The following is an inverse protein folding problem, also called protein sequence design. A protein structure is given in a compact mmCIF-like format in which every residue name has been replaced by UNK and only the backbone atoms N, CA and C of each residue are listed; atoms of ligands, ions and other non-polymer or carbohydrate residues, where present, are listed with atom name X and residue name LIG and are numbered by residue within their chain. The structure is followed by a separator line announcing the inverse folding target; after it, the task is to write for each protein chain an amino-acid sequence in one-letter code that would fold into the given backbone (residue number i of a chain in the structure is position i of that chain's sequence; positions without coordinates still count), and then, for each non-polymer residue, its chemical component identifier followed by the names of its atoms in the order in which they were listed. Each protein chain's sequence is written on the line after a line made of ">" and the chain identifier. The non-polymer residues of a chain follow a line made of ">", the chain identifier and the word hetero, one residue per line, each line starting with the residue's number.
data_IF_623233658906
#
_entry.id   IF_623233658906
#
_cell.length_a   1.000
_cell.length_b   1.000
_cell.length_c   1.000
_cell.angle_alpha   90.00
_cell.angle_beta   90.00
_cell.angle_gamma   90.00
#
_symmetry.space_group_name_H-M   'P 1'
#
loop_
_entity.id
_entity.type
_entity.pdbx_description
1 polymer ?
#
# COMPACT_ATOMS: atom_id res chain seq x y z
N UNK A 1 -7.81 -26.49 19.70
CA UNK A 1 -8.66 -25.89 18.87
C UNK A 1 -8.44 -26.24 17.75
N UNK A 2 -9.48 -26.76 16.81
CA UNK A 2 -9.90 -27.21 15.65
C UNK A 2 -9.59 -25.34 15.12
N UNK A 3 -8.48 -25.30 13.96
CA UNK A 3 -8.38 -24.14 13.06
C UNK A 3 -9.90 -23.97 12.45
N UNK A 4 -10.47 -22.63 12.68
CA UNK A 4 -12.18 -22.61 11.85
C UNK A 4 -11.49 -22.12 10.36
N UNK A 5 -12.07 -23.02 9.59
CA UNK A 5 -11.80 -23.52 8.54
C UNK A 5 -12.71 -22.12 7.63
N UNK A 6 -11.65 -20.88 7.32
CA UNK A 6 -12.45 -20.23 6.56
C UNK A 6 -12.88 -20.01 5.48
N UNK A 7 -14.39 -20.35 5.47
CA UNK A 7 -14.89 -20.51 4.51
C UNK A 7 -14.57 -18.96 3.14
N UNK A 8 -13.94 -19.25 2.49
CA UNK A 8 -13.16 -18.55 1.52
C UNK A 8 -14.27 -17.81 0.64
N UNK A 9 -14.13 -16.49 0.18
CA UNK A 9 -15.56 -15.86 -0.73
C UNK A 9 -14.67 -16.06 -1.77
N UNK A 10 -15.68 -16.38 -3.28
CA UNK A 10 -15.52 -16.43 -4.40
C UNK A 10 -15.26 -14.49 -4.77
N UNK A 11 -14.81 -14.27 -5.39
CA UNK A 11 -14.46 -12.92 -6.25
C UNK A 11 -14.37 -12.85 -7.79
N UNK A 12 -14.76 -12.11 -8.81
CA UNK A 12 -14.44 -12.42 -10.35
C UNK A 12 -13.74 -10.91 -10.35
N UNK A 13 -12.66 -11.74 -11.20
CA UNK A 13 -11.44 -10.22 -11.63
C UNK A 13 -12.27 -9.43 -12.77
N UNK A 14 -12.77 -8.22 -12.61
CA UNK A 14 -13.71 -7.55 -13.48
C UNK A 14 -12.38 -6.22 -13.93
N UNK A 15 -11.32 -6.02 -14.01
CA UNK A 15 -10.66 -4.91 -14.46
C UNK A 15 -9.03 -5.34 -14.23
N UNK A 16 -8.00 -4.96 -14.83
CA UNK A 16 -6.99 -4.72 -14.65
C UNK A 16 -6.25 -3.69 -15.31
N UNK A 17 -5.53 -2.66 -14.81
CA UNK A 17 -4.24 -1.74 -15.28
C UNK A 17 -3.33 -1.66 -14.89
N UNK A 18 -2.71 -0.99 -15.77
CA UNK A 18 -0.88 -0.43 -15.62
C UNK A 18 -1.14 0.87 -14.43
N UNK A 19 -1.03 0.94 -13.32
CA UNK A 19 -0.50 1.98 -12.52
C UNK A 19 1.05 2.45 -12.38
N UNK A 20 1.88 1.95 -12.65
CA UNK A 20 3.18 2.18 -13.07
C UNK A 20 3.98 1.41 -14.00
N UNK A 21 4.98 2.22 -14.55
CA UNK A 21 5.63 1.05 -15.20
C UNK A 21 6.31 0.00 -14.52
N UNK A 22 5.97 -1.56 -15.03
CA UNK A 22 5.65 -2.99 -14.30
C UNK A 22 4.86 -2.98 -13.25
N UNK A 23 3.93 -2.40 -12.73
CA UNK A 23 3.30 -2.32 -11.77
C UNK A 23 1.33 -2.27 -12.17
N UNK A 24 1.16 -3.48 -11.69
CA UNK A 24 -0.27 -3.52 -12.40
C UNK A 24 -1.61 -3.52 -10.93
N UNK A 25 -2.38 -2.73 -11.00
CA UNK A 25 -3.73 -2.90 -10.41
C UNK A 25 -4.67 -3.95 -10.86
N UNK A 26 -5.52 -5.00 -10.10
CA UNK A 26 -6.47 -5.80 -10.36
C UNK A 26 -7.76 -5.43 -9.72
N UNK A 27 -8.73 -5.91 -10.33
CA UNK A 27 -10.25 -5.20 -9.33
C UNK A 27 -11.07 -6.55 -9.67
N UNK A 28 -11.39 -6.72 -8.31
CA UNK A 28 -12.08 -7.80 -8.03
C UNK A 28 -13.72 -7.20 -7.84
N UNK A 29 -14.46 -7.97 -8.06
CA UNK A 29 -16.39 -7.91 -6.83
C UNK A 29 -15.50 -7.64 -5.66
N UNK A 30 -16.44 -6.77 -4.61
CA UNK A 30 -15.89 -7.27 -3.41
C UNK A 30 -17.37 -8.07 -2.70
N UNK A 31 -17.18 -9.38 -2.35
CA UNK A 31 -18.02 -10.71 -1.82
C UNK A 31 -19.10 -10.01 -1.34
N UNK A 32 -20.34 -10.25 -1.25
CA UNK A 32 -21.13 -9.70 -0.41
C UNK A 32 -21.07 -10.00 1.30
N UNK A 33 -21.25 -8.94 2.09
CA UNK A 33 -20.81 -9.08 3.57
C UNK A 33 -19.21 -9.23 3.63
N UNK A 34 -18.49 -8.65 2.44
CA UNK A 34 -16.55 -9.32 2.95
C UNK A 34 -16.42 -7.17 3.35
N UNK A 35 -16.68 -7.48 4.77
CA UNK A 35 -15.80 -6.14 5.59
C UNK A 35 -14.64 -6.15 5.99
N UNK A 36 -14.30 -4.91 5.55
CA UNK A 36 -12.41 -4.33 6.17
C UNK A 36 -12.32 -3.28 6.80
N UNK A 37 -11.26 -3.06 7.16
CA UNK A 37 -10.80 -2.16 7.56
C UNK A 37 -9.44 -1.55 6.91
N UNK A 38 -9.84 -0.18 6.21
CA UNK A 38 -8.56 0.12 5.49
C UNK A 38 -7.12 0.12 5.85
N UNK A 39 -5.91 -0.70 5.31
CA UNK A 39 -4.74 -0.85 5.63
C UNK A 39 -4.27 -2.43 5.75
N UNK A 40 -5.96 -3.22 5.82
CA UNK A 40 -5.73 -4.59 5.65
C UNK A 40 -5.35 -5.41 4.43
N UNK A 41 -5.16 -6.93 4.31
CA UNK A 41 -4.58 -8.10 3.24
C UNK A 41 -5.75 -8.54 3.17
N UNK A 42 -5.73 -9.59 2.13
CA UNK A 42 -6.28 -10.51 1.75
C UNK A 42 -5.24 -11.62 0.94
N UNK A 43 -5.48 -12.96 1.45
CA UNK A 43 -4.86 -13.88 0.60
C UNK A 43 -5.51 -14.21 -1.13
N UNK A 44 -5.21 -14.15 -2.29
CA UNK A 44 -5.77 -14.65 -3.19
C UNK A 44 -5.10 -16.11 -3.86
N UNK A 45 -6.27 -16.57 -4.32
CA UNK A 45 -5.80 -18.46 -4.83
C UNK A 45 -6.58 -18.01 -5.84
N UNK A 46 -5.65 -18.10 -6.94
CA UNK A 46 -5.94 -18.72 -8.41
C UNK A 46 -6.27 -19.97 -8.50
N UNK A 47 -7.63 -19.81 -8.88
CA UNK A 47 -8.66 -21.16 -9.14
C UNK A 47 -7.69 -22.16 -10.33
N UNK A 48 -7.36 -23.10 -10.18
CA UNK A 48 -6.84 -23.83 -11.47
C UNK A 48 -5.62 -23.21 -12.34
N UNK A 49 -5.03 -22.88 -12.25
CA UNK A 49 -4.01 -21.28 -12.91
C UNK A 49 -3.32 -22.64 -13.88
N UNK A 50 -3.06 -22.40 -14.94
CA UNK A 50 -2.47 -23.07 -15.97
C UNK A 50 -1.12 -23.14 -15.56
N UNK A 51 0.16 -22.61 -14.85
CA UNK A 51 1.42 -22.79 -14.00
C UNK A 51 1.42 -22.85 -13.01
N UNK A 52 1.84 -23.33 -11.75
CA UNK A 52 2.18 -22.99 -10.92
C UNK A 52 3.88 -22.98 -10.55
N UNK A 53 4.42 -22.21 -9.10
CA UNK A 53 5.75 -22.55 -8.90
C UNK A 53 5.68 -23.39 -7.61
N UNK A 54 7.10 -23.34 -7.15
CA UNK A 54 7.04 -23.71 -5.93
C UNK A 54 6.71 -22.88 -4.40
N UNK A 55 5.90 -21.56 -4.75
CA UNK A 55 5.18 -20.65 -3.64
C UNK A 55 3.85 -21.01 -4.15
N UNK A 56 3.64 -21.69 -5.00
CA UNK A 56 1.75 -22.01 -4.98
C UNK A 56 1.23 -21.50 -5.95
N UNK A 57 -0.25 -21.45 -5.35
CA UNK A 57 -1.32 -20.34 -6.29
C UNK A 57 -1.98 -19.47 -5.39
N UNK A 58 -1.30 -19.06 -3.90
CA UNK A 58 -1.52 -18.39 -2.84
C UNK A 58 -0.88 -17.09 -2.70
N UNK A 59 -1.14 -16.09 -2.95
CA UNK A 59 -0.24 -14.74 -2.35
C UNK A 59 -1.75 -13.84 -1.29
N UNK A 60 -0.50 -13.18 -0.99
CA UNK A 60 -0.98 -11.98 0.23
C UNK A 60 -0.94 -10.62 -0.91
N UNK A 61 -1.97 -9.65 -0.81
CA UNK A 61 -1.91 -8.51 -0.87
C UNK A 61 -2.98 -7.89 0.03
N UNK A 62 -1.58 -6.52 0.31
CA UNK A 62 -2.77 -5.53 0.60
C UNK A 62 -4.02 -4.45 -0.21
N UNK A 63 -5.04 -4.89 0.40
CA UNK A 63 -6.32 -3.72 -0.43
C UNK A 63 -6.07 -2.68 -0.47
N UNK A 64 -5.85 -2.36 -1.83
CA UNK A 64 -5.14 -0.60 -2.32
C UNK A 64 -6.82 0.00 -2.21
N UNK A 65 -8.17 -0.65 -2.46
CA UNK A 65 -9.50 0.39 -2.22
C UNK A 65 -9.49 0.49 -1.07
N UNK A 66 -10.41 1.61 -0.59
CA UNK A 66 -10.90 1.57 0.58
C UNK A 66 -12.33 0.98 0.80
N UNK A 67 -12.77 0.96 2.34
CA UNK A 67 -13.99 0.10 2.59
C UNK A 67 -15.17 0.42 1.59
N UNK A 68 -15.23 1.61 1.46
CA UNK A 68 -16.89 2.03 0.96
C UNK A 68 -16.92 2.02 -0.06
N UNK A 69 -15.51 1.14 -1.21
CA UNK A 69 -15.76 1.07 -2.41
C UNK A 69 -16.61 -0.51 -2.64
N UNK A 70 -17.17 -0.57 -4.01
CA UNK A 70 -17.72 -1.64 -4.06
C UNK A 70 -16.83 -2.86 -4.48
N UNK A 71 -15.53 -2.69 -5.05
CA UNK A 71 -14.67 -3.04 -5.85
C UNK A 71 -13.68 -3.47 -4.89
N UNK A 72 -13.07 -5.14 -4.46
CA UNK A 72 -11.31 -4.96 -4.03
C UNK A 72 -10.34 -4.66 -5.09
N UNK A 73 -9.51 -3.73 -4.70
CA UNK A 73 -8.43 -3.46 -5.26
C UNK A 73 -7.09 -4.09 -4.71
N UNK A 74 -6.23 -4.73 -5.59
CA UNK A 74 -5.04 -5.36 -5.32
C UNK A 74 -4.09 -4.22 -6.32
N UNK A 75 -2.93 -4.26 -6.00
CA UNK A 75 -1.72 -3.84 -7.13
C UNK A 75 -0.16 -4.14 -6.48
N UNK A 76 0.74 -4.71 -7.74
CA UNK A 76 1.67 -5.70 -7.76
C UNK A 76 2.57 -5.46 -8.94
N UNK A 77 3.90 -4.83 -8.45
CA UNK A 77 5.08 -5.19 -9.55
C UNK A 77 4.73 -6.84 -9.93
N UNK A 78 5.06 -6.41 -11.51
CA UNK A 78 5.06 -7.41 -12.34
C UNK A 78 6.42 -8.48 -12.68
N UNK A 79 6.89 -8.92 -11.08
CA UNK A 79 7.64 -10.09 -11.58
C UNK A 79 7.42 -11.11 -12.57
N UNK A 80 8.23 -11.73 -12.80
CA UNK A 80 8.01 -12.87 -13.75
C UNK A 80 7.85 -14.15 -12.55
N UNK A 81 7.20 -14.33 -12.19
CA UNK A 81 6.54 -15.25 -11.10
C UNK A 81 5.45 -15.95 -11.89
N UNK A 82 5.28 -17.30 -11.71
CA UNK A 82 4.04 -18.23 -12.32
C UNK A 82 2.80 -17.67 -11.66
N UNK A 83 2.56 -17.20 -10.11
CA UNK A 83 1.57 -16.71 -10.22
C UNK A 83 0.73 -15.30 -10.79
N UNK A 84 2.44 -14.19 -10.91
CA UNK A 84 1.90 -13.15 -11.53
C UNK A 84 1.56 -12.99 -13.01
N UNK A 85 2.32 -14.36 -13.49
CA UNK A 85 1.94 -14.74 -15.24
C UNK A 85 0.37 -14.81 -15.24
N UNK A 86 -0.08 -15.83 -13.95
CA UNK A 86 -1.43 -16.39 -14.70
C UNK A 86 -2.30 -15.38 -14.32
N UNK A 87 -2.23 -14.49 -13.05
CA UNK A 87 -2.90 -13.43 -12.84
C UNK A 87 -2.73 -12.50 -13.53
N UNK A 88 -1.75 -12.47 -14.70
CA UNK A 88 -2.00 -11.18 -15.89
C UNK A 88 -2.89 -11.47 -16.90
N UNK A 89 -2.87 -12.72 -16.90
CA UNK A 89 -3.45 -13.62 -18.43
C UNK A 89 -4.94 -14.16 -17.96
N UNK A 90 -5.14 -13.74 -16.92
CA UNK A 90 -6.48 -14.51 -16.18
C UNK A 90 -7.51 -13.88 -17.12
N UNK A 91 -8.21 -14.47 -17.80
CA UNK A 91 -9.60 -13.65 -18.43
C UNK A 91 -10.68 -12.86 -17.61
N UNK A 92 -10.68 -11.39 -17.75
CA UNK A 92 -11.86 -11.06 -17.02
C UNK A 92 -12.97 -11.84 -17.08
N UNK A 93 -13.96 -11.71 -15.77
CA UNK A 93 -15.22 -12.38 -15.15
C UNK A 93 -14.64 -14.33 -14.80
N UNK A 94 -13.11 -14.13 -14.77
CA UNK A 94 -12.78 -16.03 -14.11
C UNK A 94 -13.13 -15.62 -12.75
N UNK A 95 -12.98 -16.33 -11.94
CA UNK A 95 -13.57 -16.31 -10.22
C UNK A 95 -11.96 -16.59 -9.78
N UNK A 96 -11.84 -15.90 -8.22
CA UNK A 96 -10.38 -16.33 -7.63
C UNK A 96 -11.26 -16.87 -6.18
N UNK A 97 -10.28 -17.23 -5.47
CA UNK A 97 -10.98 -17.04 -4.03
C UNK A 97 -10.10 -16.23 -3.01
N UNK A 98 -10.88 -15.55 -2.14
CA UNK A 98 -10.59 -14.60 -1.61
C UNK A 98 -10.69 -15.10 0.58
N UNK A 99 -9.38 -15.18 0.66
CA UNK A 99 -9.45 -15.20 2.37
C UNK A 99 -9.14 -14.19 2.89
N UNK A 100 -9.60 -13.71 4.03
CA UNK A 100 -9.33 -12.74 5.08
C UNK A 100 -10.38 -12.05 5.41
N UNK A 101 -10.37 -11.14 5.79
CA UNK A 101 -9.03 -9.94 5.96
C UNK A 101 -8.57 -10.21 6.91
N UNK A 102 -6.70 -9.78 6.84
CA UNK A 102 -6.09 -9.90 8.05
C UNK A 102 -5.26 -8.78 8.37
N UNK A 103 -4.12 -8.91 9.10
CA UNK A 103 -3.14 -7.57 9.21
C UNK A 103 -3.84 -6.61 10.08
N UNK A 104 -2.89 -6.11 10.67
CA UNK A 104 -3.07 -4.88 11.91
C UNK A 104 -2.83 -3.17 11.67
N UNK A 105 -2.38 -3.17 10.34
CA UNK A 105 -1.47 -2.09 9.63
C UNK A 105 -2.84 -1.29 9.01
N UNK A 106 -3.89 -0.67 10.43
CA UNK A 106 -4.69 -0.01 10.24
C UNK A 106 -5.01 1.64 10.79
N UNK A 107 -5.25 2.80 10.26
CA UNK A 107 -5.23 4.40 11.15
C UNK A 107 -5.44 4.04 12.69
N UNK A 108 -4.70 4.51 13.24
CA UNK A 108 -4.92 5.01 15.20
C UNK A 108 -6.25 5.27 15.32
N UNK A 109 -6.93 4.97 16.46
CA UNK A 109 -8.01 5.91 16.75
C UNK A 109 -8.04 7.09 17.17
N UNK A 110 -6.87 7.55 17.92
CA UNK A 110 -6.59 8.50 18.30
C UNK A 110 -6.13 9.73 17.02
N UNK A 111 -6.66 10.92 17.07
CA UNK A 111 -6.80 11.87 15.59
C UNK A 111 -6.32 12.57 16.58
N UNK A 112 -5.92 13.06 17.80
CA UNK A 112 -4.89 14.21 18.34
C UNK A 112 -3.24 13.56 17.94
N UNK A 113 -3.23 12.55 17.50
CA UNK A 113 -1.68 12.07 17.03
C UNK A 113 -1.55 11.95 15.88
N UNK A 114 -0.74 12.86 15.27
CA UNK A 114 -0.60 12.36 13.76
C UNK A 114 0.14 11.43 13.33
N UNK A 115 -0.56 10.90 11.52
CA UNK A 115 -0.43 9.76 11.28
C UNK A 115 0.85 9.95 10.35
N UNK A 116 2.30 9.08 10.21
CA UNK A 116 3.02 9.41 9.23
C UNK A 116 3.44 7.89 8.64
N UNK A 117 2.88 8.44 7.35
CA UNK A 117 3.10 6.78 6.37
C UNK A 117 4.85 7.00 5.48
N UNK A 118 5.47 6.43 5.70
CA UNK A 118 6.50 6.23 4.86
C UNK A 118 6.33 5.09 4.35
N UNK A 119 6.46 5.28 2.69
CA UNK A 119 6.03 4.16 2.47
C UNK A 119 7.09 4.01 0.53
N UNK A 120 7.93 2.98 0.38
CA UNK A 120 8.67 2.65 -0.62
C UNK A 120 7.99 1.52 -1.71
N UNK A 121 8.07 1.74 -3.21
CA UNK A 121 7.17 1.37 -4.21
C UNK A 121 5.62 0.75 -4.15
N UNK A 122 5.69 -0.36 -4.16
CA UNK A 122 4.27 -0.88 -4.22
C UNK A 122 3.54 -0.81 -2.42
N UNK A 123 5.00 -0.54 -1.58
CA UNK A 123 4.06 -0.74 0.48
C UNK A 123 3.56 1.14 0.04
N UNK A 124 3.28 1.35 -0.89
CA UNK A 124 1.76 2.83 -0.78
C UNK A 124 0.64 1.75 -0.43
N UNK A 125 0.65 0.77 -1.41
CA UNK A 125 -1.11 -0.12 -1.16
C UNK A 125 -1.81 0.28 0.01
N UNK A 126 -1.27 -0.27 1.00
CA UNK A 126 -2.39 -0.27 2.44
C UNK A 126 -2.39 1.23 2.70
N UNK A 127 -1.33 1.87 2.90
CA UNK A 127 -1.82 3.68 2.90
C UNK A 127 -2.86 4.04 1.75
N UNK A 128 -2.71 3.93 0.37
CA UNK A 128 -3.83 4.27 -0.62
C UNK A 128 -4.95 4.12 0.52
N UNK A 129 -5.14 2.80 0.49
CA UNK A 129 -6.80 2.71 1.34
C UNK A 129 -6.87 3.65 2.67
N UNK A 130 -5.67 3.44 3.03
CA UNK A 130 -6.48 4.96 4.63
C UNK A 130 -6.72 6.01 4.40
N UNK A 131 -5.62 6.31 3.14
CA UNK A 131 -6.09 7.70 2.88
C UNK A 131 -6.74 7.87 2.50
N UNK A 132 -7.33 7.34 1.37
CA UNK A 132 -8.63 7.29 0.72
C UNK A 132 -9.65 7.24 1.22
N UNK A 133 -10.18 6.34 2.27
CA UNK A 133 -10.82 6.22 3.53
C UNK A 133 -10.69 7.16 4.55
N UNK A 134 -10.03 7.70 5.04
CA UNK A 134 -9.82 8.94 5.75
C UNK A 134 -9.79 10.36 5.26
N UNK A 135 -10.09 10.59 3.77
CA UNK A 135 -10.06 11.50 3.59
C UNK A 135 -11.94 11.92 2.55
N UNK A 136 -12.49 10.50 2.45
CA UNK A 136 -13.62 10.14 2.38
C UNK A 136 -14.53 10.55 3.45
N UNK A 137 -14.26 10.07 4.94
CA UNK A 137 -14.74 10.00 6.00
C UNK A 137 -14.69 11.66 6.82
N UNK A 138 -13.62 12.19 6.74
CA UNK A 138 -13.27 13.62 6.36
C UNK A 138 -12.87 13.35 8.23
N UNK A 139 -12.00 12.84 8.52
CA UNK A 139 -11.60 12.09 9.89
C UNK A 139 -10.41 13.42 10.11
N UNK A 140 -10.31 13.39 11.48
CA UNK A 140 -9.42 14.75 12.04
C UNK A 140 -8.49 14.73 12.20
N UNK A 141 -7.88 13.82 11.80
CA UNK A 141 -6.32 13.43 11.73
C UNK A 141 -5.54 14.48 10.65
N UNK A 142 -4.26 14.50 11.59
CA UNK A 142 -3.38 15.38 10.09
C UNK A 142 -2.63 13.90 9.99
N UNK A 143 -2.49 13.98 8.14
CA UNK A 143 -1.67 12.70 7.53
C UNK A 143 -0.61 13.47 6.94
N UNK A 144 0.47 12.29 6.97
CA UNK A 144 1.70 12.83 6.03
C UNK A 144 1.80 11.39 5.26
N UNK A 145 2.37 11.46 4.34
CA UNK A 145 2.96 10.88 3.18
C UNK A 145 4.47 10.91 2.69
N UNK A 146 5.55 10.20 2.99
CA UNK A 146 6.27 10.33 2.40
C UNK A 146 6.41 9.04 1.45
N UNK A 147 6.97 8.98 0.23
CA UNK A 147 6.39 8.57 -0.73
C UNK A 147 7.88 7.87 -1.36
N UNK A 148 8.94 7.05 -1.51
CA UNK A 148 9.75 6.99 -2.65
C UNK A 148 9.49 6.06 -3.29
N UNK A 149 10.02 6.39 -4.87
CA UNK A 149 10.50 5.61 -5.92
C UNK A 149 11.68 5.68 -6.29
N UNK A 150 12.25 4.97 -7.29
CA UNK A 150 13.37 5.01 -8.16
C UNK A 150 13.16 6.28 -9.14
N UNK A 151 11.92 6.45 -10.10
CA UNK A 151 11.75 7.23 -10.81
C UNK A 151 10.03 7.82 -11.02
N UNK A 152 10.10 8.96 -11.31
CA UNK A 152 8.18 9.18 -11.60
C UNK A 152 7.36 8.24 -11.74
N UNK A 153 7.78 7.16 -13.12
CA UNK A 153 7.19 6.91 -14.00
C UNK A 153 6.71 4.91 -12.98
N UNK A 154 8.07 4.79 -11.97
CA UNK A 154 7.89 3.89 -11.39
C UNK A 154 6.91 3.70 -10.13
N UNK A 155 5.99 5.22 -9.67
CA UNK A 155 5.30 5.83 -8.59
C UNK A 155 4.35 5.51 -9.04
N UNK A 156 3.26 4.27 -8.34
CA UNK A 156 2.04 4.03 -8.40
C UNK A 156 1.07 5.20 -8.10
N UNK A 157 0.07 5.25 -8.81
CA UNK A 157 -0.77 6.25 -7.96
C UNK A 157 -0.76 7.57 -7.68
N UNK A 158 0.43 8.10 -8.18
CA UNK A 158 1.03 9.69 -8.08
C UNK A 158 -0.34 10.74 -8.39
N UNK A 159 -0.54 10.29 -9.09
CA UNK A 159 -1.94 11.49 -9.46
C UNK A 159 -2.66 11.46 -8.26
N UNK A 160 -3.23 10.17 -8.45
CA UNK A 160 -4.63 9.97 -6.97
C UNK A 160 -3.90 10.53 -6.27
N UNK A 161 -2.19 10.00 -5.37
CA UNK A 161 -2.55 11.03 -4.28
C UNK A 161 -1.94 12.42 -4.65
N UNK A 162 -1.68 12.84 -5.25
CA UNK A 162 -2.22 14.27 -5.29
C UNK A 162 -3.23 15.09 -5.91
N UNK A 163 -4.21 14.09 -5.70
CA UNK A 163 -5.58 15.04 -5.83
C UNK A 163 -5.88 14.81 -4.43
N UNK A 164 -5.87 13.72 -4.11
CA UNK A 164 -5.91 13.58 -2.21
C UNK A 164 -5.71 14.55 -1.50
N UNK A 165 -4.49 15.01 -1.80
CA UNK A 165 -3.82 16.54 -1.31
C UNK A 165 -4.47 17.75 -1.26
N UNK A 166 -4.96 17.74 -2.59
CA UNK A 166 -5.80 18.66 -2.88
C UNK A 166 -7.43 18.77 -1.88
N UNK A 167 -7.79 17.39 -1.93
CA UNK A 167 -9.17 17.42 -1.30
C UNK A 167 -8.97 16.85 -0.06
N UNK A 168 -8.31 16.96 0.37
CA UNK A 168 -8.00 16.62 2.09
C UNK A 168 -6.94 17.68 2.35
N UNK A 169 -7.46 19.03 3.47
CA UNK A 169 -6.30 20.18 4.19
C UNK A 169 -5.52 19.51 5.21
N UNK A 170 -5.72 18.72 5.32
CA UNK A 170 -5.39 17.69 6.37
C UNK A 170 -4.17 16.73 5.74
N UNK A 171 -4.40 16.12 4.69
CA UNK A 171 -2.72 15.64 4.16
C UNK A 171 -2.25 16.16 3.30
N UNK A 172 -0.53 15.28 4.03
CA UNK A 172 0.37 15.97 3.25
C UNK A 172 1.10 15.02 2.59
N UNK A 173 1.58 15.37 1.06
CA UNK A 173 2.09 14.49 -0.15
C UNK A 173 2.99 14.52 -0.07
N UNK A 174 4.37 14.23 0.10
CA UNK A 174 5.68 14.59 -0.07
C UNK A 174 6.97 13.08 -1.00
N UNK A 175 6.17 12.96 -2.19
CA UNK A 175 6.89 12.06 -3.07
C UNK A 175 8.77 12.47 -3.29
N UNK A 176 9.08 11.70 -2.99
CA UNK A 176 10.73 11.39 -3.41
C UNK A 176 11.01 10.25 -4.38
N UNK A 177 12.30 11.02 -5.52
CA UNK A 177 12.79 10.06 -6.23
C UNK A 177 13.97 9.84 -6.20
N UNK A 178 14.82 8.36 -5.95
CA UNK A 178 16.13 7.98 -5.93
C UNK A 178 16.99 8.13 -6.83
N UNK A 179 16.43 7.93 -8.28
CA UNK A 179 17.06 8.12 -9.13
C UNK A 179 16.47 8.92 -10.42
N UNK A 180 15.75 10.15 -10.60
CA UNK A 180 14.88 11.37 -11.11
C UNK A 180 16.02 11.47 -11.74
N UNK A 181 17.09 11.62 -12.05
CA UNK A 181 18.33 11.47 -13.34
C UNK A 181 18.16 10.61 -14.40
N UNK A 182 18.07 9.51 -14.23
CA UNK A 182 17.52 8.15 -15.03
C UNK A 182 15.98 7.84 -15.55
N UNK A 183 15.11 9.72 -15.62
CA UNK A 183 13.75 9.28 -15.40
C UNK A 183 14.09 9.89 -16.89
N UNK A 184 12.80 9.36 -18.02
CA UNK A 184 12.53 10.08 -18.94
C UNK A 184 11.23 11.04 -19.14
N UNK A 185 10.67 11.46 -17.69
CA UNK A 185 9.93 12.20 -17.56
C UNK A 185 10.41 13.71 -16.33
N UNK A 186 10.25 14.72 -16.40
CA UNK A 186 10.83 15.46 -15.49
C UNK A 186 10.30 15.81 -14.38
N UNK A 187 10.94 15.61 -13.18
CA UNK A 187 10.78 15.44 -11.92
C UNK A 187 10.83 17.11 -11.57
N UNK A 188 9.98 17.47 -10.66
CA UNK A 188 10.23 18.66 -9.78
C UNK A 188 10.04 18.62 -8.51
N UNK A 189 9.87 17.66 -7.83
CA UNK A 189 9.85 16.75 -6.19
C UNK A 189 11.41 16.90 -5.57
N UNK A 190 10.97 16.08 -4.32
CA UNK A 190 12.14 15.86 -3.78
C UNK A 190 12.74 14.57 -4.54
N UNK A 191 14.24 14.92 -4.13
CA UNK A 191 15.02 13.72 -4.49
C UNK A 191 15.57 12.91 -3.52
N UNK A 192 16.68 11.80 -3.61
CA UNK A 192 17.25 10.98 -3.12
C UNK A 192 16.28 10.20 -2.06
N UNK A 193 16.75 9.38 -0.74
CA UNK A 193 15.84 8.85 0.16
C UNK A 193 15.18 9.79 0.85
N UNK A 194 14.03 8.73 1.64
CA UNK A 194 13.79 9.42 2.79
C UNK A 194 14.47 10.13 4.32
N UNK A 195 15.05 10.95 4.43
CA UNK A 195 15.73 11.20 6.13
C UNK A 195 15.19 12.19 7.10
N UNK A 196 15.54 12.38 8.02
CA UNK A 196 15.63 12.73 8.97
C UNK A 196 15.09 14.25 8.46
N UNK A 197 15.87 14.68 7.65
CA UNK A 197 15.75 16.40 7.44
C UNK A 197 14.38 16.78 6.41
N UNK A 198 14.21 15.42 5.65
CA UNK A 198 12.75 15.70 5.17
C UNK A 198 11.91 15.60 6.11
N UNK A 199 11.65 14.36 6.95
CA UNK A 199 10.87 14.68 7.97
C UNK A 199 10.55 16.10 9.07
N UNK A 200 12.02 16.76 9.07
CA UNK A 200 11.78 17.53 10.13
C UNK A 200 11.62 19.18 9.28
N UNK A 201 11.89 19.03 8.28
CA UNK A 201 10.92 20.18 7.47
C UNK A 201 9.84 20.47 7.04
N UNK A 202 9.33 18.85 7.09
CA UNK A 202 7.63 18.65 7.07
C UNK A 202 6.43 18.49 8.30
N UNK A 203 7.34 17.81 9.42
CA UNK A 203 6.36 17.43 10.29
C UNK A 203 6.72 18.36 11.04
N UNK A 204 6.25 19.14 12.78
CA UNK A 204 6.24 19.70 13.54
C UNK A 204 7.18 18.94 15.18
N UNK A 205 6.47 17.96 15.20
CA UNK A 205 7.33 16.93 15.67
C UNK A 205 7.61 15.61 15.57
N UNK A 206 9.02 15.13 15.88
CA UNK A 206 9.04 13.43 15.26
C UNK A 206 8.90 12.99 16.62
N UNK A 207 8.48 13.41 17.61
CA UNK A 207 8.01 12.93 18.82
C UNK A 207 6.76 12.69 19.03
N UNK A 208 5.62 11.97 19.48
CA UNK A 208 4.39 11.82 19.47
C UNK A 208 3.56 11.60 18.49
N UNK A 209 3.94 11.42 17.15
CA UNK A 209 2.66 10.64 16.13
C UNK A 209 3.14 9.69 16.27
N UNK A 210 2.23 8.24 15.13
CA UNK A 210 2.14 7.09 14.75
C UNK A 210 2.68 6.97 13.67
N UNK A 211 3.65 6.07 13.34
CA UNK A 211 4.40 5.99 12.03
C UNK A 211 3.72 4.49 11.61
N UNK A 212 3.87 4.60 10.08
CA UNK A 212 3.62 3.44 9.33
C UNK A 212 4.44 3.09 8.56
N UNK A 213 5.10 2.19 8.61
CA UNK A 213 6.54 1.86 7.29
C UNK A 213 5.90 0.72 6.39
N UNK A 214 6.03 0.68 5.69
CA UNK A 214 5.74 -0.02 4.27
C UNK A 214 6.66 -0.12 2.98
N UNK A 215 7.01 -1.10 2.48
CA UNK A 215 8.09 -1.24 1.22
C UNK A 215 9.00 -2.53 1.34
N UNK A 216 9.89 -2.11 1.11
CA UNK A 216 11.56 -3.50 1.11
C UNK A 216 11.73 -3.53 2.20
N UNK A 217 12.21 -5.06 2.93
CA UNK A 217 12.55 -5.06 3.56
C UNK A 217 14.06 -4.11 4.51
N UNK A 218 14.20 -4.04 3.96
CA UNK A 218 15.76 -3.04 3.91
C UNK A 218 15.69 -1.32 4.05
N UNK A 219 14.46 -1.04 3.31
CA UNK A 219 13.80 0.25 4.08
C UNK A 219 12.94 0.02 5.01
N UNK A 220 12.21 -0.65 5.35
CA UNK A 220 11.75 -0.92 6.81
C UNK A 220 12.95 -0.61 7.73
N UNK A 221 13.62 -1.26 7.47
CA UNK A 221 14.68 -1.44 9.15
C UNK A 221 15.38 -0.20 8.68
N UNK A 222 15.69 0.60 7.82
CA UNK A 222 16.15 1.85 7.43
C UNK A 222 15.37 2.92 8.46
N UNK A 223 14.45 2.56 7.80
CA UNK A 223 13.41 3.77 8.40
C UNK A 223 12.75 4.02 10.04
N UNK A 224 12.65 2.38 10.29
CA UNK A 224 12.63 2.34 11.83
C UNK A 224 13.57 2.78 12.77
N UNK A 225 15.08 2.80 12.12
CA UNK A 225 16.16 3.11 13.41
C UNK A 225 16.17 4.35 13.10
N UNK A 226 15.98 5.11 12.02
CA UNK A 226 16.18 6.78 11.76
C UNK A 226 15.11 7.53 12.36
N UNK A 227 13.93 6.87 12.56
CA UNK A 227 12.70 7.32 13.82
C UNK A 227 13.17 7.60 14.89
N UNK A 228 13.63 5.91 15.09
CA UNK A 228 14.06 5.79 16.80
C UNK A 228 15.34 6.44 17.08
N UNK A 229 15.87 7.12 16.33
CA UNK A 229 17.32 7.87 16.67
C UNK A 229 16.99 9.45 16.59
N UNK A 230 16.18 9.99 15.95
CA UNK A 230 15.17 10.85 16.30
C UNK A 230 14.29 11.15 17.26
N UNK A 231 14.14 10.10 18.63
CA UNK A 231 13.71 9.97 19.52
C UNK A 231 12.04 9.89 19.43
N UNK A 232 12.00 8.76 17.98
CA UNK A 232 10.36 8.16 18.30
C UNK A 232 10.33 7.49 19.06
N UNK A 233 9.09 6.94 19.87
CA UNK A 233 8.81 5.56 20.77
C UNK A 233 8.77 4.42 20.00
N UNK A 234 9.12 3.43 19.66
CA UNK A 234 9.11 2.28 19.17
C UNK A 234 7.36 1.67 19.34
N UNK A 235 7.31 1.70 19.77
CA UNK A 235 5.50 1.41 20.44
C UNK A 235 4.49 2.29 19.63
N UNK A 236 5.11 3.57 19.03
CA UNK A 236 4.49 4.31 17.89
C UNK A 236 4.62 3.72 16.72
N UNK A 237 5.80 2.62 16.32
CA UNK A 237 5.98 2.14 14.98
C UNK A 237 5.03 0.96 14.51
N UNK A 238 4.85 1.34 13.70
CA UNK A 238 4.09 0.23 12.54
C UNK A 238 4.47 -0.27 10.98
N UNK A 239 4.87 -1.70 11.43
CA UNK A 239 5.60 -1.69 10.05
C UNK A 239 4.89 -3.31 9.19
N UNK A 240 5.36 -3.07 7.91
CA UNK A 240 4.74 -4.21 7.36
C UNK A 240 5.94 -4.37 5.88
N UNK A 241 6.89 -5.36 5.68
CA UNK A 241 7.65 -5.82 4.88
C UNK A 241 7.18 -6.49 3.44
N UNK A 242 7.13 -5.72 2.69
CA UNK A 242 6.45 -6.31 1.31
C UNK A 242 7.74 -7.29 0.63
N UNK A 243 8.16 -8.27 0.32
CA UNK A 243 8.98 -9.30 -0.01
C UNK A 243 8.78 -9.54 -1.53
N UNK A 244 9.54 -9.76 -2.14
CA UNK A 244 9.70 -9.70 -3.63
C UNK A 244 9.51 -8.31 -4.62
N UNK A 245 10.47 -7.65 -4.35
CA UNK A 245 11.27 -6.48 -5.17
C UNK A 245 11.70 -6.40 -6.23
#
# INVERSE_FOLDING_TARGET
>A
MPAEVSNGHTAKLNCREQVAEGTMAFHFDKPNGFEFRAGQAIDVTLLNPPETDAEGNIRTFSIASPPFEERLMIATRMRDTAFKRALKSLPLGTAVKIDGPSGSLTLHKNSSKPAIFLAGGIGITPFLSILRQATHEKLPHQLFLFYSNRRPEDAAFLDTLNELEKANPKFRFVPTMTEAGKSHQKWIGQTGFIDSNMLANTVSSVQGPIYYIAGPPAMVVAMRQMIVAAGADEDDIRTEEFSGY
#
